data_IF_006572913332
#
_entry.id   IF_006572913332
#
_cell.length_a   1.000
_cell.length_b   1.000
_cell.length_c   1.000
_cell.angle_alpha   90.00
_cell.angle_beta   90.00
_cell.angle_gamma   90.00
#
_symmetry.space_group_name_H-M   'P 1'
#
loop_
_entity.id
_entity.type
_entity.pdbx_description
1 polymer ?
#
# COMPACT_ATOMS: atom_id res chain seq x y z
N UNK A 1 8.67 1.81 6.71
CA UNK A 1 9.16 2.74 7.33
C UNK A 1 9.20 2.65 8.63
N UNK A 2 9.36 1.37 9.25
CA UNK A 2 8.83 1.26 10.87
C UNK A 2 10.08 1.90 11.64
N UNK A 3 11.27 2.18 11.43
CA UNK A 3 12.42 1.93 12.21
C UNK A 3 12.42 3.50 12.78
N UNK A 4 12.65 4.24 11.80
CA UNK A 4 12.94 5.85 12.14
C UNK A 4 11.82 6.39 12.98
N UNK A 5 10.41 6.14 12.76
CA UNK A 5 9.65 6.73 13.65
C UNK A 5 9.64 5.95 15.45
N UNK A 6 9.91 4.73 15.53
CA UNK A 6 10.39 4.37 16.79
C UNK A 6 11.30 5.56 17.54
N UNK A 7 11.89 6.31 17.32
CA UNK A 7 13.02 6.94 17.86
C UNK A 7 12.63 8.36 17.83
N UNK A 8 11.20 8.76 17.38
CA UNK A 8 11.08 10.44 17.63
C UNK A 8 11.30 11.36 16.42
N UNK A 9 12.37 10.71 15.34
CA UNK A 9 12.18 12.09 14.15
C UNK A 9 11.39 12.73 13.62
N UNK A 10 11.05 13.68 13.60
CA UNK A 10 9.92 14.53 12.65
C UNK A 10 10.27 14.70 11.32
N UNK A 11 9.87 13.55 10.71
CA UNK A 11 11.03 13.73 8.97
C UNK A 11 9.67 13.57 8.19
N UNK A 12 9.75 14.56 7.42
CA UNK A 12 8.46 14.64 5.86
C UNK A 12 8.32 13.50 5.68
N UNK A 13 7.32 12.77 5.58
CA UNK A 13 7.00 11.68 5.00
C UNK A 13 7.08 11.29 3.46
N UNK A 14 6.40 12.72 2.48
CA UNK A 14 5.93 12.68 1.99
C UNK A 14 6.76 13.17 0.77
N UNK A 15 7.96 13.89 1.25
CA UNK A 15 9.26 14.57 0.60
C UNK A 15 10.47 12.93 0.71
N UNK A 16 10.81 12.57 1.43
CA UNK A 16 11.23 11.44 0.98
C UNK A 16 10.85 10.21 0.32
N UNK A 17 9.39 10.12 0.31
CA UNK A 17 8.70 8.88 -0.15
C UNK A 17 9.16 9.98 -2.40
N UNK A 18 8.76 10.65 -2.29
CA UNK A 18 8.85 11.59 -3.36
C UNK A 18 10.51 11.67 -3.95
N UNK A 19 11.42 11.25 -2.98
CA UNK A 19 12.81 11.24 -3.53
C UNK A 19 13.12 10.14 -3.92
N UNK A 20 12.95 8.75 -2.88
CA UNK A 20 12.82 7.68 -2.99
C UNK A 20 11.93 6.44 -4.31
N UNK A 21 10.70 7.24 -4.22
CA UNK A 21 9.98 6.26 -5.08
C UNK A 21 9.65 6.81 -6.39
N UNK A 22 9.75 8.31 -6.64
CA UNK A 22 9.70 9.14 -7.52
C UNK A 22 11.08 8.30 -8.84
N UNK A 23 12.17 7.97 -8.33
CA UNK A 23 12.65 7.46 -9.12
C UNK A 23 12.83 5.95 -9.73
N UNK A 24 12.17 5.01 -8.98
CA UNK A 24 12.36 3.74 -8.75
C UNK A 24 11.39 3.52 -10.22
N UNK A 25 11.99 3.40 -11.25
CA UNK A 25 11.36 2.50 -12.64
C UNK A 25 10.87 1.13 -11.88
N UNK A 26 9.68 0.96 -11.90
CA UNK A 26 9.26 -0.09 -11.70
C UNK A 26 8.94 -0.34 -13.48
N UNK A 27 9.91 -0.86 -14.29
CA UNK A 27 9.88 -1.82 -15.65
C UNK A 27 9.09 -3.02 -15.61
N UNK A 28 8.11 -3.26 -14.75
CA UNK A 28 7.62 -4.59 -14.52
C UNK A 28 6.24 -4.46 -15.69
N UNK A 29 6.19 -5.28 -16.55
CA UNK A 29 5.19 -5.61 -17.71
C UNK A 29 3.96 -6.40 -16.75
N UNK A 30 3.13 -6.26 -17.05
CA UNK A 30 2.04 -7.35 -16.80
C UNK A 30 2.11 -9.18 -16.61
N UNK A 31 1.94 -9.50 -15.77
CA UNK A 31 2.55 -10.80 -15.56
C UNK A 31 1.14 -11.39 -15.78
N UNK A 32 0.42 -12.25 -16.79
CA UNK A 32 -0.95 -13.22 -17.07
C UNK A 32 -0.80 -14.71 -16.27
N UNK A 33 0.68 -14.93 -15.78
CA UNK A 33 0.78 -15.98 -15.13
C UNK A 33 0.97 -16.19 -13.63
N UNK A 34 1.17 -15.05 -12.88
CA UNK A 34 1.05 -14.30 -11.95
C UNK A 34 -0.37 -14.10 -11.26
N UNK A 35 -1.13 -13.56 -12.46
CA UNK A 35 -2.61 -12.87 -12.09
C UNK A 35 -3.65 -14.40 -12.34
N UNK A 36 -3.37 -15.01 -12.99
CA UNK A 36 -3.89 -16.86 -13.37
C UNK A 36 -3.66 -17.37 -11.73
N UNK A 37 -2.25 -17.35 -10.96
CA UNK A 37 -2.07 -18.18 -9.96
C UNK A 37 -2.52 -17.72 -8.87
N UNK A 38 -2.51 -16.39 -8.83
CA UNK A 38 -3.54 -15.18 -7.54
C UNK A 38 -5.26 -15.50 -7.26
N UNK A 39 -5.38 -15.63 -9.03
CA UNK A 39 -6.99 -15.89 -8.96
C UNK A 39 -7.59 -17.44 -8.59
N UNK A 40 -6.07 -18.30 -8.71
CA UNK A 40 -6.80 -20.12 -8.34
C UNK A 40 -6.94 -19.73 -7.21
N UNK A 41 -6.07 -18.93 -6.27
CA UNK A 41 -6.33 -19.28 -4.76
C UNK A 41 -8.08 -18.47 -4.32
N UNK A 42 -8.45 -18.96 -3.85
CA UNK A 42 -9.76 -19.18 -3.15
C UNK A 42 -9.68 -18.61 -1.56
N UNK A 43 -8.88 -17.41 -1.43
CA UNK A 43 -9.03 -17.00 -0.04
C UNK A 43 -8.98 -14.91 -0.51
N UNK A 44 -9.12 -14.81 0.63
CA UNK A 44 -8.92 -13.31 1.03
C UNK A 44 -7.66 -13.11 1.16
N UNK A 45 -7.33 -12.39 -0.48
CA UNK A 45 -6.17 -11.88 -0.49
C UNK A 45 -5.54 -9.54 -0.06
N UNK A 46 -4.76 -9.62 0.50
CA UNK A 46 -4.17 -8.77 1.02
C UNK A 46 -2.58 -8.07 0.92
N UNK A 47 -2.42 -7.31 0.61
CA UNK A 47 -0.99 -6.60 0.00
C UNK A 47 -0.42 -6.47 1.68
N UNK A 48 0.45 -7.04 1.62
CA UNK A 48 1.39 -6.34 2.95
C UNK A 48 2.51 -5.79 2.66
N UNK A 49 2.43 -4.67 2.82
CA UNK A 49 3.82 -3.28 2.27
C UNK A 49 4.63 -2.37 3.21
N UNK A 50 5.95 -2.49 3.64
CA UNK A 50 6.27 -1.61 4.45
C UNK A 50 6.65 -0.73 3.46
N UNK A 51 6.02 0.37 2.74
CA UNK A 51 5.70 1.66 1.61
C UNK A 51 4.47 2.12 2.05
N UNK A 52 4.03 2.93 1.54
CA UNK A 52 2.71 4.01 1.14
C UNK A 52 1.79 3.36 0.32
N UNK A 53 0.23 3.48 0.24
CA UNK A 53 -0.82 3.18 -0.43
C UNK A 53 -0.47 3.65 -1.99
N UNK A 54 0.45 4.48 -2.07
CA UNK A 54 -0.21 5.20 -3.46
C UNK A 54 1.26 4.34 -4.00
N UNK A 55 2.42 3.79 -3.39
CA UNK A 55 2.87 3.02 -4.20
C UNK A 55 2.87 1.84 -4.38
N UNK A 56 1.76 1.03 -3.56
CA UNK A 56 1.65 0.00 -3.52
C UNK A 56 0.57 -0.46 -4.81
N UNK A 57 -0.14 0.70 -4.78
CA UNK A 57 -1.43 1.17 -5.70
C UNK A 57 -0.67 0.83 -7.52
N UNK A 58 0.30 1.54 -7.78
CA UNK A 58 1.26 2.20 -8.46
C UNK A 58 1.44 0.50 -9.01
N UNK A 59 2.21 -0.01 -7.97
CA UNK A 59 2.61 -1.24 -8.75
C UNK A 59 1.94 -2.64 -9.11
N UNK A 60 0.50 -2.79 -8.46
CA UNK A 60 -0.19 -3.17 -8.64
C UNK A 60 -1.03 -3.19 -10.10
N UNK A 61 -1.04 -1.79 -10.29
CA UNK A 61 -1.71 -1.53 -11.31
C UNK A 61 -0.73 -1.89 -12.86
N UNK A 62 0.50 -2.17 -12.72
CA UNK A 62 1.43 -2.11 -13.62
C UNK A 62 1.26 -3.39 -13.93
N UNK A 63 1.36 -4.09 -12.70
CA UNK A 63 1.77 -5.95 -12.92
C UNK A 63 0.49 -6.33 -12.99
N UNK A 64 -0.34 -5.61 -13.26
CA UNK A 64 -2.07 -5.93 -13.64
C UNK A 64 -2.88 -6.78 -12.46
N UNK A 65 -2.76 -6.65 -11.54
CA UNK A 65 -3.37 -7.86 -10.03
C UNK A 65 -4.07 -7.11 -9.22
N UNK A 66 -3.84 -5.66 -9.31
CA UNK A 66 -4.88 -5.00 -8.18
C UNK A 66 -6.66 -5.85 -8.28
N UNK A 67 -7.05 -6.31 -9.36
CA UNK A 67 -8.69 -6.80 -9.00
C UNK A 67 -8.26 -8.36 -7.97
N UNK A 68 -6.82 -8.71 -7.85
CA UNK A 68 -6.84 -10.04 -7.01
C UNK A 68 -6.52 -9.71 -5.91
N UNK A 69 -6.85 -8.87 -5.24
CA UNK A 69 -6.69 -8.45 -3.73
C UNK A 69 -7.83 -7.43 -3.43
N UNK A 70 -8.09 -7.68 -2.30
CA UNK A 70 -9.07 -6.90 -1.45
C UNK A 70 -8.93 -5.17 -0.88
N UNK A 71 -7.16 -4.90 -0.28
CA UNK A 71 -7.01 -3.97 -0.03
C UNK A 71 -5.49 -4.24 0.45
N UNK A 72 -4.84 -2.94 0.84
CA UNK A 72 -3.65 -2.77 0.88
C UNK A 72 -3.60 -2.58 2.63
N UNK A 73 -2.47 -3.54 3.23
CA UNK A 73 -2.22 -3.31 4.47
C UNK A 73 -0.60 -2.39 4.55
N UNK A 74 -0.66 -1.40 4.33
CA UNK A 74 0.65 -0.41 4.53
C UNK A 74 0.90 0.27 5.66
N UNK A 75 2.02 1.16 5.73
CA UNK A 75 2.78 1.89 6.82
C UNK A 75 1.87 3.06 7.41
N UNK A 76 0.65 3.27 6.56
CA UNK A 76 -0.42 4.20 6.96
C UNK A 76 -1.35 3.49 7.39
N UNK A 77 -1.79 2.60 6.73
CA UNK A 77 -2.70 1.85 7.92
C UNK A 77 -2.31 1.15 8.97
N UNK A 78 -1.17 1.12 8.91
CA UNK A 78 -0.59 0.56 10.69
C UNK A 78 -0.21 1.64 11.33
N UNK A 79 -0.11 2.78 11.02
CA UNK A 79 0.45 4.14 11.99
C UNK A 79 -0.08 4.90 11.90
N UNK A 80 -1.56 5.11 11.74
CA UNK A 80 -2.31 6.27 12.09
C UNK A 80 -1.93 7.90 12.39
N UNK A 81 -1.94 8.62 11.93
CA UNK A 81 -1.26 10.18 12.01
C UNK A 81 -2.01 10.43 12.87
N UNK A 82 -2.68 10.43 13.54
CA UNK A 82 -3.80 10.61 14.48
C UNK A 82 -5.02 9.52 14.83
N UNK A 83 -5.40 9.41 16.33
CA UNK A 83 -6.53 8.48 16.80
C UNK A 83 -7.63 8.84 16.09
N UNK A 84 -8.22 10.06 15.87
CA UNK A 84 -9.17 10.35 15.73
C UNK A 84 -9.91 10.07 14.42
N UNK A 85 -9.42 9.78 13.62
CA UNK A 85 -8.91 9.62 11.97
C UNK A 85 -9.99 7.87 11.71
N UNK A 86 -9.26 7.24 12.61
CA UNK A 86 -9.78 5.88 12.92
C UNK A 86 -11.68 5.68 12.81
N UNK A 87 -12.50 6.37 13.84
CA UNK A 87 -13.38 6.18 13.62
C UNK A 87 -14.44 7.15 12.05
N UNK A 88 -13.63 8.22 11.53
CA UNK A 88 -14.19 9.07 10.47
C UNK A 88 -14.28 7.88 9.73
N UNK A 89 -13.16 7.04 9.20
CA UNK A 89 -13.55 6.91 8.07
C UNK A 89 -14.76 5.45 8.16
N UNK A 90 -14.88 4.52 9.09
CA UNK A 90 -15.87 3.87 9.46
C UNK A 90 -17.55 4.25 9.47
N UNK A 91 -17.36 5.61 9.21
CA UNK A 91 -18.45 6.45 9.33
C UNK A 91 -18.77 6.41 7.78
N UNK A 92 -17.83 6.68 7.13
CA UNK A 92 -18.14 6.48 5.33
C UNK A 92 -18.31 5.56 4.67
N UNK A 93 -17.86 4.44 5.20
CA UNK A 93 -18.65 2.83 4.72
C UNK A 93 -20.15 2.47 5.40
N UNK A 94 -20.74 3.54 5.91
CA UNK A 94 -22.06 2.89 5.80
C UNK A 94 -23.11 3.95 5.79
N UNK A 95 -23.10 4.94 4.57
CA UNK A 95 -23.87 5.35 3.82
C UNK A 95 -23.93 4.99 2.11
#
# INVERSE_FOLDING_TARGET
MAGPRAIAYQFDYDDFHGFVHGRLALEKKPDWVLRNILLSLPICKLVFTNGDNLHASRAQKRLGIEECFEGVLCFETLNPTSPTLCHLKKLRSSI
#
